data_IF_040535458070
#
_entry.id   IF_040535458070
#
_cell.length_a   1.000
_cell.length_b   1.000
_cell.length_c   1.000
_cell.angle_alpha   90.00
_cell.angle_beta   90.00
_cell.angle_gamma   90.00
#
_symmetry.space_group_name_H-M   'P 1'
#
loop_
_entity.id
_entity.type
_entity.pdbx_description
1 polymer ?
#
# COMPACT_ATOMS: atom_id res chain seq x y z
N UNK A 1 -2.09 -26.16 34.26
CA UNK A 1 -0.99 -26.61 35.08
C UNK A 1 -0.07 -27.08 33.82
N UNK A 2 0.94 -27.01 33.69
CA UNK A 2 2.31 -27.25 32.49
C UNK A 2 2.44 -28.16 33.67
N UNK A 3 3.40 -29.45 33.67
CA UNK A 3 4.17 -30.20 33.40
C UNK A 3 4.50 -31.54 34.87
N UNK A 4 3.26 -31.94 34.99
CA UNK A 4 3.57 -33.44 35.86
C UNK A 4 4.42 -34.02 34.95
N UNK A 5 5.40 -34.69 35.80
CA UNK A 5 6.12 -35.52 35.37
C UNK A 5 5.46 -36.74 34.98
N UNK A 6 5.46 -37.41 34.10
CA UNK A 6 5.22 -39.09 33.66
C UNK A 6 5.55 -39.93 35.07
N UNK A 7 5.29 -40.52 35.80
CA UNK A 7 5.64 -42.24 36.48
C UNK A 7 5.79 -43.19 35.91
N UNK A 8 6.25 -43.79 36.02
CA UNK A 8 6.57 -44.93 35.72
C UNK A 8 5.55 -45.98 35.15
N UNK A 9 4.82 -46.06 36.69
CA UNK A 9 3.62 -46.72 36.54
C UNK A 9 2.60 -46.14 35.62
N UNK A 10 2.59 -44.36 35.52
CA UNK A 10 1.34 -44.30 34.55
C UNK A 10 2.06 -44.36 33.29
N UNK A 11 3.18 -44.80 32.92
CA UNK A 11 3.44 -45.18 31.73
C UNK A 11 3.13 -46.48 31.57
N UNK A 12 3.67 -47.46 32.36
CA UNK A 12 2.89 -48.88 32.22
C UNK A 12 1.16 -48.88 31.75
N UNK A 13 0.53 -48.22 32.61
CA UNK A 13 -0.96 -47.99 32.47
C UNK A 13 -1.28 -48.04 31.00
N UNK A 14 -0.47 -46.65 30.49
CA UNK A 14 -0.51 -46.52 28.78
C UNK A 14 -0.35 -47.33 27.80
N UNK A 15 0.41 -47.96 28.35
CA UNK A 15 0.74 -48.92 27.26
C UNK A 15 0.32 -50.58 27.19
N UNK A 16 -0.37 -50.65 28.28
CA UNK A 16 -1.47 -52.07 28.72
C UNK A 16 -3.00 -51.18 28.09
N UNK A 17 -3.22 -50.19 28.08
CA UNK A 17 -4.64 -49.58 27.85
C UNK A 17 -4.19 -49.64 26.16
N UNK A 18 -3.66 -49.56 25.66
CA UNK A 18 -3.27 -49.07 24.42
C UNK A 18 -3.07 -50.29 23.24
N UNK A 19 -2.33 -51.18 24.46
CA UNK A 19 -2.24 -52.88 23.90
C UNK A 19 -3.55 -53.19 24.02
N UNK A 20 -4.82 -53.18 24.86
CA UNK A 20 -6.40 -53.41 24.85
C UNK A 20 -7.17 -52.75 23.28
N UNK A 21 -6.66 -51.65 22.85
CA UNK A 21 -6.60 -51.39 21.43
C UNK A 21 -7.82 -50.10 22.32
N UNK A 22 -7.55 -49.67 23.21
CA UNK A 22 -8.23 -48.12 23.86
C UNK A 22 -8.01 -46.88 23.15
N UNK A 23 -9.20 -46.40 22.65
CA UNK A 23 -8.38 -44.73 22.34
C UNK A 23 -7.96 -43.68 23.13
N UNK A 24 -6.92 -43.00 23.23
CA UNK A 24 -7.26 -41.82 23.82
C UNK A 24 -8.27 -41.19 24.85
N UNK A 25 -9.00 -41.17 23.96
CA UNK A 25 -10.22 -40.38 24.71
C UNK A 25 -10.82 -41.02 25.42
N UNK A 26 -10.99 -42.46 25.28
CA UNK A 26 -11.65 -43.84 26.68
C UNK A 26 -10.52 -43.70 27.17
N UNK A 27 -9.57 -43.37 27.08
CA UNK A 27 -8.48 -43.84 28.57
C UNK A 27 -8.54 -42.85 29.59
N UNK A 28 -8.16 -43.36 31.09
CA UNK A 28 -8.24 -42.55 32.21
C UNK A 28 -6.99 -43.11 33.23
N UNK A 29 -5.91 -41.98 32.54
CA UNK A 29 -4.84 -42.01 33.17
C UNK A 29 -4.37 -41.30 34.40
N UNK A 30 -4.66 -41.14 35.95
CA UNK A 30 -4.25 -40.48 36.63
C UNK A 30 -5.30 -38.96 36.68
N UNK A 31 -4.79 -37.47 36.43
CA UNK A 31 -5.35 -36.70 36.44
C UNK A 31 -5.20 -36.16 34.76
N UNK A 32 -4.85 -36.78 34.01
CA UNK A 32 -4.24 -36.77 32.76
C UNK A 32 -5.29 -36.41 31.41
N UNK A 33 -5.37 -35.17 31.17
CA UNK A 33 -6.36 -35.18 30.10
C UNK A 33 -6.28 -36.24 28.52
N UNK A 34 -6.41 -36.54 27.81
CA UNK A 34 -7.02 -37.22 26.74
C UNK A 34 -6.02 -36.64 25.44
N UNK A 35 -5.65 -35.14 25.63
CA UNK A 35 -4.36 -34.80 24.64
C UNK A 35 -3.29 -35.04 25.61
N UNK A 36 -2.94 -35.33 26.84
CA UNK A 36 -1.75 -35.50 27.02
C UNK A 36 -1.68 -36.96 27.02
N UNK A 37 -2.64 -37.70 27.05
CA UNK A 37 -2.09 -39.06 27.09
C UNK A 37 -1.93 -39.08 25.55
N UNK A 38 -2.32 -38.71 24.53
CA UNK A 38 -2.07 -39.12 23.29
C UNK A 38 -0.74 -38.50 22.65
N UNK A 39 -0.28 -37.52 23.47
CA UNK A 39 1.14 -36.78 23.01
C UNK A 39 1.83 -37.48 23.91
N UNK A 40 1.89 -37.92 24.78
CA UNK A 40 2.62 -38.87 25.75
C UNK A 40 2.81 -40.25 24.73
N UNK A 41 1.47 -41.07 24.17
CA UNK A 41 1.88 -42.29 23.91
C UNK A 41 2.16 -42.26 22.32
N UNK A 42 2.27 -41.05 21.61
CA UNK A 42 3.21 -40.52 20.35
C UNK A 42 4.29 -39.72 20.71
N UNK A 43 4.87 -40.00 21.72
CA UNK A 43 6.51 -39.46 22.16
C UNK A 43 7.09 -40.98 22.58
N UNK A 44 6.25 -41.82 22.90
CA UNK A 44 6.91 -43.35 23.59
C UNK A 44 6.71 -43.95 22.01
N UNK A 45 6.13 -43.52 20.95
CA UNK A 45 6.02 -44.02 19.38
C UNK A 45 4.98 -45.62 19.75
N UNK A 46 3.86 -45.45 20.14
CA UNK A 46 3.02 -46.59 20.79
C UNK A 46 2.06 -46.14 19.39
N UNK A 47 1.56 -44.67 19.51
CA UNK A 47 0.96 -44.68 18.33
C UNK A 47 1.41 -43.39 17.30
N UNK A 48 1.04 -43.18 15.96
CA UNK A 48 1.23 -42.01 15.52
C UNK A 48 2.11 -42.59 13.64
N UNK A 49 2.33 -41.95 12.99
CA UNK A 49 2.86 -42.22 11.52
C UNK A 49 4.25 -42.76 12.00
N UNK A 50 5.05 -43.35 12.79
CA UNK A 50 6.31 -43.67 13.25
C UNK A 50 7.43 -42.87 12.95
N UNK A 51 7.37 -41.47 12.67
CA UNK A 51 7.99 -40.56 12.04
C UNK A 51 8.90 -40.18 13.40
N UNK A 52 10.27 -40.41 13.59
CA UNK A 52 10.85 -40.47 15.14
C UNK A 52 10.88 -38.43 15.13
N UNK A 53 10.53 -37.94 16.40
CA UNK A 53 10.63 -36.67 16.41
C UNK A 53 11.63 -36.41 17.38
N UNK A 54 13.28 -36.15 16.91
CA UNK A 54 14.51 -36.24 16.70
C UNK A 54 14.52 -34.60 17.84
N UNK A 55 15.12 -35.00 18.86
CA UNK A 55 15.55 -33.55 19.66
C UNK A 55 16.43 -32.92 19.00
N UNK A 56 16.09 -31.10 18.55
CA UNK A 56 16.97 -30.22 17.87
C UNK A 56 19.07 -30.44 18.73
N UNK A 57 19.88 -30.74 18.02
CA UNK A 57 20.92 -30.91 18.36
C UNK A 57 21.16 -29.09 18.13
N UNK A 58 22.74 -29.03 18.54
CA UNK A 58 23.10 -27.53 18.70
C UNK A 58 23.62 -27.22 17.32
N UNK A 59 24.53 -29.01 16.38
CA UNK A 59 24.94 -28.28 15.04
C UNK A 59 23.53 -28.27 14.36
N UNK A 60 22.36 -28.94 14.20
CA UNK A 60 21.47 -28.74 13.76
C UNK A 60 20.89 -27.67 13.81
N UNK A 61 20.58 -26.87 15.02
CA UNK A 61 20.27 -25.28 15.16
C UNK A 61 21.04 -24.17 14.30
N UNK A 62 22.86 -24.96 14.73
CA UNK A 62 23.51 -23.95 14.44
C UNK A 62 23.50 -24.23 12.05
N UNK A 63 23.18 -25.03 11.31
CA UNK A 63 23.27 -25.27 10.59
C UNK A 63 21.43 -24.63 9.80
N UNK A 64 20.64 -24.79 10.65
CA UNK A 64 19.38 -24.06 10.20
C UNK A 64 19.55 -22.43 10.29
N UNK A 65 20.39 -21.95 11.26
CA UNK A 65 20.72 -20.52 11.50
C UNK A 65 21.58 -19.94 9.86
N UNK A 66 22.50 -21.02 9.65
CA UNK A 66 23.16 -21.17 8.16
C UNK A 66 22.74 -20.75 7.24
N UNK A 67 21.47 -21.86 6.56
CA UNK A 67 20.71 -22.11 5.61
C UNK A 67 20.00 -20.97 5.78
N UNK A 68 19.36 -20.74 6.81
CA UNK A 68 18.49 -19.33 6.41
C UNK A 68 18.95 -18.45 6.48
N UNK A 69 20.51 -18.01 7.27
CA UNK A 69 21.76 -16.76 6.40
C UNK A 69 21.52 -16.57 5.03
N UNK A 70 21.64 -17.29 4.48
CA UNK A 70 21.73 -18.00 2.92
C UNK A 70 20.43 -17.46 2.06
N UNK A 71 19.53 -17.68 2.68
CA UNK A 71 18.39 -16.97 2.00
C UNK A 71 17.04 -18.38 1.89
N UNK A 72 18.06 -19.65 2.40
CA UNK A 72 16.85 -20.67 2.31
C UNK A 72 14.99 -20.32 3.09
N UNK A 73 14.44 -21.17 1.99
CA UNK A 73 12.81 -20.58 3.02
C UNK A 73 12.59 -22.31 3.66
N UNK A 74 11.60 -22.30 5.20
CA UNK A 74 11.13 -23.33 5.25
C UNK A 74 10.57 -24.58 5.07
N UNK A 75 10.17 -23.70 3.76
CA UNK A 75 9.68 -24.78 2.45
C UNK A 75 10.70 -26.11 1.51
N UNK A 76 11.46 -24.80 1.41
CA UNK A 76 12.87 -25.47 0.72
C UNK A 76 14.07 -26.40 1.64
N UNK A 77 14.01 -26.12 2.96
CA UNK A 77 14.44 -26.63 3.46
C UNK A 77 13.65 -28.38 3.69
N UNK A 78 12.28 -28.25 4.11
CA UNK A 78 11.66 -29.74 3.86
C UNK A 78 11.20 -30.09 3.33
N UNK A 79 11.53 -29.85 1.34
CA UNK A 79 11.87 -30.15 0.23
C UNK A 79 13.02 -30.81 0.25
N UNK A 80 14.33 -30.88 0.76
CA UNK A 80 15.61 -31.01 0.51
C UNK A 80 15.83 -32.53 1.50
N UNK A 81 15.70 -34.06 1.11
CA UNK A 81 15.40 -34.45 2.13
C UNK A 81 17.16 -34.73 3.05
N UNK A 82 17.70 -34.58 2.51
CA UNK A 82 19.24 -34.26 3.07
C UNK A 82 19.57 -32.96 3.84
N UNK A 83 18.74 -31.67 3.68
CA UNK A 83 19.07 -30.67 4.81
C UNK A 83 17.87 -30.87 5.60
N UNK A 84 18.57 -31.27 6.96
CA UNK A 84 17.59 -31.55 8.14
C UNK A 84 17.03 -33.09 7.87
N UNK A 85 17.72 -33.84 8.17
CA UNK A 85 17.23 -35.49 7.91
C UNK A 85 16.42 -35.53 9.22
N UNK A 86 15.58 -35.94 9.32
CA UNK A 86 14.38 -36.43 11.13
C UNK A 86 13.75 -35.20 11.42
N UNK A 87 13.75 -33.78 10.33
CA UNK A 87 12.48 -32.86 10.87
C UNK A 87 11.68 -32.44 10.10
N UNK A 88 10.20 -32.39 10.24
CA UNK A 88 8.97 -32.21 9.24
C UNK A 88 9.26 -30.96 9.18
N UNK A 89 9.06 -30.42 8.11
CA UNK A 89 8.30 -28.99 7.68
C UNK A 89 8.18 -28.00 9.03
N UNK A 90 7.07 -29.23 9.73
CA UNK A 90 6.19 -28.55 10.77
C UNK A 90 7.22 -28.23 12.14
N UNK A 91 7.64 -29.26 12.20
CA UNK A 91 8.69 -29.15 13.18
C UNK A 91 9.98 -27.92 13.47
N UNK A 92 10.87 -28.03 11.70
CA UNK A 92 11.46 -26.62 11.65
C UNK A 92 10.62 -25.24 11.37
N UNK A 93 9.46 -24.76 11.05
CA UNK A 93 9.11 -23.72 11.30
C UNK A 93 8.76 -23.44 12.39
N UNK A 94 8.19 -24.84 13.67
CA UNK A 94 7.91 -23.96 15.08
C UNK A 94 9.90 -23.97 15.70
N UNK A 95 10.33 -24.39 15.22
CA UNK A 95 11.66 -24.09 15.40
C UNK A 95 12.49 -23.04 15.11
N UNK A 96 11.76 -22.57 13.79
CA UNK A 96 12.40 -21.33 13.41
C UNK A 96 11.69 -19.99 14.25
N UNK A 97 10.39 -20.61 14.53
CA UNK A 97 9.43 -19.00 15.54
C UNK A 97 10.44 -19.23 16.66
N UNK A 98 10.45 -20.82 17.46
CA UNK A 98 11.13 -20.20 18.52
C UNK A 98 12.69 -19.74 18.67
N UNK A 99 13.36 -19.90 17.57
CA UNK A 99 14.43 -19.08 17.23
C UNK A 99 14.30 -17.50 16.89
N UNK A 100 13.15 -16.87 16.18
CA UNK A 100 12.76 -15.86 16.06
C UNK A 100 13.44 -15.57 14.79
N UNK A 101 14.02 -16.43 14.13
CA UNK A 101 15.01 -16.78 12.91
C UNK A 101 13.15 -16.39 11.53
N UNK A 102 12.12 -16.19 11.79
CA UNK A 102 11.33 -15.80 11.48
C UNK A 102 10.65 -14.80 11.20
N UNK A 103 10.65 -13.73 10.04
CA UNK A 103 9.41 -12.69 10.22
C UNK A 103 8.67 -12.01 11.28
N UNK A 104 8.95 -12.00 12.48
CA UNK A 104 7.95 -11.24 13.39
C UNK A 104 6.17 -10.51 12.73
N UNK A 105 6.48 -9.78 12.37
CA UNK A 105 5.41 -8.65 11.65
C UNK A 105 4.80 -9.58 10.86
N UNK A 106 5.37 -10.54 10.14
CA UNK A 106 4.34 -11.79 9.27
C UNK A 106 4.11 -12.59 10.12
N UNK A 107 4.49 -13.34 11.12
CA UNK A 107 3.39 -13.94 11.71
C UNK A 107 2.70 -13.53 12.43
N UNK A 108 2.45 -11.90 13.17
CA UNK A 108 1.45 -11.38 14.02
C UNK A 108 0.19 -10.94 12.92
N UNK A 109 0.82 -10.30 11.33
CA UNK A 109 -0.27 -10.45 10.39
C UNK A 109 -1.25 -11.16 9.91
N UNK A 110 -0.49 -12.86 10.26
CA UNK A 110 -0.91 -13.52 9.67
C UNK A 110 -2.33 -14.56 11.16
N UNK A 111 -1.71 -13.74 12.76
CA UNK A 111 -2.43 -14.05 13.25
C UNK A 111 -3.67 -13.09 13.97
N UNK A 112 -3.52 -11.87 12.78
CA UNK A 112 -4.07 -10.40 13.68
C UNK A 112 -5.55 -10.99 11.81
N UNK A 113 -4.78 -11.88 10.87
CA UNK A 113 -5.72 -11.93 9.50
C UNK A 113 -7.44 -12.41 9.93
N UNK A 114 -8.07 -11.69 10.05
CA UNK A 114 -9.56 -11.89 9.96
C UNK A 114 -9.75 -12.75 9.01
N UNK A 115 -10.47 -14.36 9.26
CA UNK A 115 -11.00 -15.26 8.41
C UNK A 115 -12.48 -15.45 8.41
N UNK A 116 -12.91 -15.64 7.12
CA UNK A 116 -13.99 -15.76 6.46
C UNK A 116 -14.34 -17.22 7.01
N UNK A 117 -15.66 -17.69 7.93
CA UNK A 117 -15.71 -18.98 8.27
C UNK A 117 -16.32 -19.32 6.81
N UNK A 118 -16.70 -20.75 6.82
CA UNK A 118 -16.74 -21.69 5.49
C UNK A 118 -18.29 -21.32 4.85
N UNK A 119 -19.41 -20.56 5.99
CA UNK A 119 -20.56 -20.06 5.62
C UNK A 119 -20.31 -18.82 5.17
N UNK A 120 -20.09 -17.99 5.81
CA UNK A 120 -19.68 -16.36 5.21
C UNK A 120 -18.29 -16.64 3.92
N UNK A 121 -18.31 -17.59 3.61
CA UNK A 121 -17.15 -17.55 2.52
C UNK A 121 -18.44 -17.96 1.33
N UNK A 122 -19.21 -19.14 1.50
CA UNK A 122 -19.94 -19.47 0.72
C UNK A 122 -20.94 -18.14 0.23
N UNK A 123 -21.40 -17.59 1.14
CA UNK A 123 -22.10 -16.74 0.91
C UNK A 123 -21.61 -15.32 0.45
N UNK A 124 -20.08 -14.76 0.62
CA UNK A 124 -19.52 -14.18 -0.27
C UNK A 124 -19.10 -14.65 -1.47
N UNK A 125 -18.52 -15.73 -2.17
CA UNK A 125 -18.64 -16.37 -3.12
C UNK A 125 -20.18 -16.05 -4.35
N UNK A 126 -21.06 -16.21 -3.70
CA UNK A 126 -22.11 -16.00 -4.03
C UNK A 126 -22.76 -14.78 -4.83
N UNK A 127 -22.29 -13.83 -3.29
CA UNK A 127 -21.99 -12.52 -3.93
C UNK A 127 -21.48 -11.57 -4.90
N UNK A 128 -20.01 -12.56 -4.67
CA UNK A 128 -19.29 -12.12 -6.01
C UNK A 128 -19.65 -12.22 -7.43
N UNK A 129 -20.03 -13.27 -7.28
CA UNK A 129 -20.90 -14.31 -9.01
C UNK A 129 -21.61 -13.11 -9.26
N UNK A 130 -22.62 -12.95 -8.50
CA UNK A 130 -24.09 -11.47 -8.83
C UNK A 130 -23.37 -10.31 -9.05
N UNK A 131 -21.97 -10.07 -8.36
CA UNK A 131 -21.92 -8.19 -8.69
C UNK A 131 -20.37 -8.44 -9.75
N UNK A 132 -20.08 -9.29 -9.86
CA UNK A 132 -18.53 -8.77 -10.73
C UNK A 132 -18.84 -8.38 -11.85
N UNK A 133 -20.12 -8.69 -12.91
CA UNK A 133 -19.93 -7.60 -14.01
C UNK A 133 -20.57 -6.64 -14.05
N UNK A 134 -21.21 -6.00 -12.78
CA UNK A 134 -21.56 -4.88 -12.77
C UNK A 134 -20.99 -3.90 -11.79
N UNK A 135 -19.84 -4.43 -10.88
CA UNK A 135 -19.41 -3.12 -10.03
C UNK A 135 -17.79 -3.86 -9.96
N UNK A 136 -16.80 -2.98 -9.74
CA UNK A 136 -15.42 -2.90 -9.23
C UNK A 136 -15.27 -3.43 -8.23
N UNK A 137 -14.01 -4.28 -8.04
CA UNK A 137 -13.59 -4.82 -7.06
C UNK A 137 -13.69 -4.27 -5.78
N UNK A 138 -14.07 -2.68 -5.71
CA UNK A 138 -13.78 -1.62 -4.85
C UNK A 138 -14.76 -1.71 -4.59
N UNK A 139 -16.21 -1.25 -5.39
CA UNK A 139 -17.52 -1.19 -4.89
C UNK A 139 -17.99 -2.45 -4.41
N UNK A 140 -17.68 -3.87 -4.79
CA UNK A 140 -17.97 -5.15 -4.14
C UNK A 140 -17.41 -4.92 -2.95
N UNK A 141 -16.45 -4.75 -2.57
CA UNK A 141 -15.65 -4.62 -0.79
C UNK A 141 -17.00 -3.60 -0.45
N UNK A 142 -17.23 -2.48 -0.66
CA UNK A 142 -18.00 -1.39 0.09
C UNK A 142 -19.68 -1.68 0.25
N UNK A 143 -19.99 -2.59 -0.93
CA UNK A 143 -21.16 -3.08 -1.01
C UNK A 143 -21.35 -4.44 0.31
N UNK A 144 -20.41 -5.37 0.11
CA UNK A 144 -20.65 -6.61 0.80
C UNK A 144 -20.58 -5.93 2.35
N UNK A 145 -19.32 -4.68 2.81
CA UNK A 145 -19.27 -4.35 4.17
C UNK A 145 -20.47 -3.74 4.84
N UNK A 146 -21.34 -3.56 4.09
CA UNK A 146 -22.57 -2.67 4.73
C UNK A 146 -23.42 -3.02 5.67
N UNK A 147 -23.59 -4.43 4.81
CA UNK A 147 -23.87 -5.59 5.73
C UNK A 147 -23.37 -7.13 6.63
N UNK A 148 -22.44 -6.60 6.27
CA UNK A 148 -21.16 -8.22 6.86
C UNK A 148 -20.34 -7.61 7.21
N UNK A 149 -19.84 -8.84 8.45
CA UNK A 149 -18.70 -8.75 9.33
C UNK A 149 -18.21 -10.02 9.13
N UNK A 150 -16.98 -10.09 8.94
CA UNK A 150 -15.89 -9.16 8.52
C UNK A 150 -15.39 -8.32 7.99
N UNK A 151 -14.99 -7.34 7.67
CA UNK A 151 -14.68 -6.52 6.64
C UNK A 151 -13.70 -6.99 5.98
N UNK A 152 -14.16 -6.47 4.15
CA UNK A 152 -13.70 -7.56 3.19
C UNK A 152 -12.96 -6.25 2.56
N UNK A 153 -11.33 -6.49 2.21
CA UNK A 153 -10.71 -5.19 1.66
C UNK A 153 -11.07 -5.49 -0.04
N UNK A 154 -10.45 -3.98 -0.59
CA UNK A 154 -10.41 -4.51 -2.24
C UNK A 154 -9.75 -5.96 -2.81
N UNK A 155 -8.19 -6.22 -2.29
CA UNK A 155 -7.46 -6.76 -2.76
C UNK A 155 -7.89 -8.73 -2.30
N UNK A 156 -9.09 -8.46 -0.85
CA UNK A 156 -9.33 -9.67 -0.44
C UNK A 156 -10.37 -10.56 -2.46
N UNK A 157 -11.37 -9.25 -2.38
CA UNK A 157 -12.39 -9.32 -3.52
C UNK A 157 -11.08 -9.92 -4.64
N UNK A 158 -10.72 -9.20 -5.28
CA UNK A 158 -9.63 -9.81 -6.03
C UNK A 158 -8.70 -11.03 -5.86
N UNK A 159 -8.78 -11.51 -5.27
CA UNK A 159 -8.39 -12.55 -4.94
C UNK A 159 -9.07 -14.09 -4.68
N UNK A 160 -10.39 -13.84 -4.21
CA UNK A 160 -11.55 -14.61 -4.15
C UNK A 160 -12.27 -14.36 -5.61
N UNK A 161 -11.51 -13.23 -6.50
CA UNK A 161 -12.83 -12.94 -7.70
C UNK A 161 -11.68 -13.97 -8.81
N UNK A 162 -10.18 -14.20 -9.26
CA UNK A 162 -9.17 -14.84 -9.50
C UNK A 162 -9.34 -16.66 -9.06
N UNK A 163 -9.89 -16.39 -7.86
CA UNK A 163 -10.07 -18.46 -7.69
C UNK A 163 -11.07 -18.71 -7.75
N UNK A 164 -11.93 -17.95 -7.95
CA UNK A 164 -13.39 -18.60 -8.93
C UNK A 164 -13.33 -18.07 -10.95
N UNK A 165 -12.47 -17.85 -11.34
CA UNK A 165 -11.70 -17.75 -12.64
C UNK A 165 -12.55 -16.37 -12.90
N UNK A 166 -12.92 -15.64 -12.53
CA UNK A 166 -13.59 -13.97 -12.99
C UNK A 166 -11.96 -13.63 -13.34
N UNK A 167 -11.76 -13.69 -13.87
CA UNK A 167 -10.74 -12.40 -14.77
C UNK A 167 -11.45 -10.95 -15.64
N UNK A 168 -10.89 -10.10 -14.83
CA UNK A 168 -11.40 -9.04 -15.69
C UNK A 168 -9.65 -7.69 -15.75
N UNK A 169 -9.69 -7.19 -16.77
CA UNK A 169 -8.61 -7.06 -17.11
C UNK A 169 -8.65 -5.10 -16.58
N UNK A 170 -7.36 -4.75 -16.23
CA UNK A 170 -7.15 -3.38 -15.77
C UNK A 170 -8.18 -2.63 -16.10
N UNK A 171 -7.72 -2.76 -17.55
CA UNK A 171 -8.68 -1.65 -18.15
C UNK A 171 -9.93 -1.62 -18.65
N UNK A 172 -10.54 -3.03 -18.42
CA UNK A 172 -11.98 -3.03 -18.57
C UNK A 172 -12.72 -2.33 -16.95
N UNK A 173 -11.42 -2.48 -15.66
CA UNK A 173 -12.35 -1.83 -14.51
C UNK A 173 -12.05 -0.64 -14.29
N UNK A 174 -11.35 0.24 -15.13
CA UNK A 174 -11.42 1.33 -15.38
C UNK A 174 -12.32 1.98 -16.32
N UNK A 175 -12.87 1.24 -17.05
CA UNK A 175 -13.97 1.90 -18.30
C UNK A 175 -14.78 1.68 -17.45
N UNK A 176 -15.37 1.26 -16.26
CA UNK A 176 -16.67 1.28 -15.62
C UNK A 176 -16.71 2.38 -14.80
N UNK A 177 -18.37 2.56 -14.26
CA UNK A 177 -18.61 3.95 -13.93
C UNK A 177 -18.53 4.26 -12.74
N UNK A 178 -18.03 3.09 -11.69
CA UNK A 178 -17.70 3.66 -10.67
C UNK A 178 -16.18 4.37 -10.89
N UNK A 179 -14.99 3.72 -11.58
CA UNK A 179 -13.34 3.85 -11.55
C UNK A 179 -13.87 5.65 -12.32
N UNK A 180 -14.52 5.57 -13.21
CA UNK A 180 -14.74 7.18 -13.93
C UNK A 180 -15.09 8.18 -13.30
N UNK A 181 -15.99 7.56 -12.35
CA UNK A 181 -16.30 8.96 -11.48
C UNK A 181 -15.32 9.42 -10.00
N UNK A 182 -14.43 8.23 -10.00
CA UNK A 182 -13.78 8.45 -8.70
C UNK A 182 -12.64 9.32 -9.76
N UNK A 183 -11.81 8.77 -10.80
CA UNK A 183 -10.95 9.40 -11.54
C UNK A 183 -11.59 11.26 -11.67
N UNK A 184 -12.61 11.37 -12.15
CA UNK A 184 -13.68 12.81 -12.56
C UNK A 184 -13.05 13.51 -10.76
N UNK A 185 -13.67 12.66 -9.92
CA UNK A 185 -13.61 13.15 -8.64
C UNK A 185 -12.25 13.90 -7.91
N UNK A 186 -10.87 12.98 -8.09
CA UNK A 186 -9.62 12.93 -8.33
C UNK A 186 -9.12 13.99 -8.99
N UNK A 187 -9.89 14.22 -10.34
CA UNK A 187 -9.17 14.89 -11.52
C UNK A 187 -9.75 16.22 -11.01
N UNK A 188 -10.87 16.52 -9.88
CA UNK A 188 -11.54 17.50 -9.94
C UNK A 188 -10.97 18.17 -8.67
N UNK A 189 -10.77 17.56 -8.13
CA UNK A 189 -9.68 17.74 -6.55
C UNK A 189 -8.43 18.26 -7.25
N UNK A 190 -7.17 17.38 -8.22
CA UNK A 190 -6.09 18.08 -8.31
C UNK A 190 -6.51 19.32 -9.42
N UNK A 191 -7.18 20.08 -9.75
CA UNK A 191 -7.43 21.02 -10.77
C UNK A 191 -7.79 22.12 -9.32
N UNK A 192 -8.94 21.92 -8.86
CA UNK A 192 -8.87 22.76 -7.45
C UNK A 192 -7.32 23.29 -6.88
N UNK A 193 -6.83 22.26 -6.28
CA UNK A 193 -5.38 22.50 -5.74
C UNK A 193 -4.59 22.98 -6.47
N UNK A 194 -4.41 22.71 -7.44
CA UNK A 194 -3.43 23.31 -8.69
C UNK A 194 -4.07 24.64 -8.74
N UNK A 195 -5.22 25.27 -9.48
CA UNK A 195 -5.55 26.59 -9.08
C UNK A 195 -5.12 27.05 -7.94
N UNK A 196 -5.78 26.81 -6.90
CA UNK A 196 -5.16 27.43 -5.63
C UNK A 196 -3.68 27.58 -5.64
N UNK A 197 -3.20 26.49 -5.51
CA UNK A 197 -0.96 26.41 -6.03
C UNK A 197 -1.04 27.63 -6.78
N UNK A 198 -1.77 27.95 -8.15
CA UNK A 198 -1.60 29.09 -8.86
C UNK A 198 -1.87 30.54 -8.75
N UNK A 199 -2.87 30.75 -7.62
CA UNK A 199 -3.34 31.62 -7.08
C UNK A 199 -2.64 31.77 -5.99
N UNK A 200 -1.69 31.55 -5.10
CA UNK A 200 -0.60 31.28 -4.09
C UNK A 200 0.28 32.38 -4.84
N UNK A 201 1.20 31.76 -5.59
CA UNK A 201 1.97 31.73 -6.93
C UNK A 201 2.40 33.08 -7.36
N UNK A 202 0.73 33.60 -7.88
CA UNK A 202 0.46 35.02 -8.38
C UNK A 202 0.90 35.71 -7.85
N UNK A 203 -0.28 35.44 -6.06
CA UNK A 203 -0.09 36.81 -5.33
C UNK A 203 1.25 36.92 -4.60
N UNK A 204 2.29 35.87 -4.45
CA UNK A 204 3.24 36.22 -4.21
C UNK A 204 4.49 36.81 -5.21
N UNK A 205 4.42 36.95 -6.48
CA UNK A 205 4.75 37.18 -7.76
C UNK A 205 4.79 38.73 -7.90
N UNK A 206 2.91 39.10 -7.41
CA UNK A 206 3.16 40.24 -7.40
C UNK A 206 3.39 41.04 -5.89
N UNK A 207 3.38 40.06 -5.14
CA UNK A 207 4.02 40.71 -4.14
C UNK A 207 5.28 41.58 -4.29
N UNK A 208 5.97 40.36 -4.59
CA UNK A 208 7.36 40.56 -4.71
C UNK A 208 7.84 41.47 -5.62
N UNK A 209 7.04 42.19 -7.23
CA UNK A 209 6.90 43.22 -7.82
C UNK A 209 6.71 44.17 -7.41
N UNK A 210 5.80 44.17 -6.21
CA UNK A 210 5.44 45.66 -5.60
C UNK A 210 6.60 45.79 -4.69
N UNK A 211 7.28 45.28 -3.62
CA UNK A 211 7.98 45.66 -3.38
C UNK A 211 9.71 46.14 -4.01
N UNK A 212 9.46 45.26 -5.06
CA UNK A 212 10.70 45.72 -5.92
C UNK A 212 10.42 46.83 -6.53
N UNK A 213 9.14 47.44 -6.91
CA UNK A 213 8.76 48.25 -7.36
C UNK A 213 9.01 49.67 -6.45
N UNK A 214 8.26 49.53 -4.47
CA UNK A 214 8.77 50.31 -3.93
C UNK A 214 10.33 50.81 -3.64
N UNK A 215 11.23 49.59 -3.90
CA UNK A 215 12.53 49.72 -3.73
C UNK A 215 12.98 50.65 -4.64
N UNK A 216 12.90 50.49 -6.03
CA UNK A 216 13.11 51.40 -7.08
C UNK A 216 12.73 52.86 -7.07
N UNK A 217 11.03 52.79 -6.35
CA UNK A 217 11.20 54.62 -6.51
C UNK A 217 11.81 55.38 -5.08
N UNK A 218 12.71 54.09 -3.90
CA UNK A 218 12.75 55.02 -2.73
C UNK A 218 13.97 55.45 -3.18
N UNK A 219 15.15 54.55 -4.23
CA UNK A 219 16.61 54.58 -4.70
C UNK A 219 16.24 55.61 -5.72
N UNK A 220 15.12 56.14 -6.48
CA UNK A 220 15.17 57.54 -7.29
C UNK A 220 15.24 58.62 -6.90
N UNK A 221 14.13 58.42 -5.91
CA UNK A 221 13.95 59.56 -4.83
C UNK A 221 14.87 60.04 -3.95
N UNK A 222 15.45 59.28 -3.41
CA UNK A 222 17.23 60.05 -3.01
C UNK A 222 18.18 60.44 -3.60
N UNK A 223 17.94 59.65 -4.78
CA UNK A 223 19.14 60.42 -6.17
C UNK A 223 18.62 62.01 -6.90
N UNK A 224 17.19 62.43 -6.73
CA UNK A 224 16.46 63.46 -7.44
C UNK A 224 16.06 63.16 -8.62
N UNK A 225 16.21 61.93 -9.47
CA UNK A 225 15.55 61.87 -10.11
C UNK A 225 14.10 60.96 -10.52
N UNK A 226 13.38 61.23 -11.44
CA UNK A 226 11.98 60.72 -11.58
C UNK A 226 11.73 59.07 -12.29
N UNK A 227 11.25 58.12 -11.59
CA UNK A 227 11.20 56.82 -12.38
C UNK A 227 10.35 56.73 -13.68
N UNK A 228 10.85 56.49 -14.65
CA UNK A 228 9.25 56.43 -15.82
C UNK A 228 8.94 55.44 -15.28
N UNK A 229 7.39 55.92 -15.18
CA UNK A 229 6.31 54.54 -14.61
C UNK A 229 4.88 54.33 -16.58
N UNK A 230 4.71 53.00 -16.30
CA UNK A 230 3.75 53.09 -17.29
C UNK A 230 2.97 52.17 -16.57
N UNK A 231 1.71 52.38 -17.42
CA UNK A 231 0.50 51.81 -17.04
C UNK A 231 0.21 50.70 -17.85
N UNK A 232 0.29 49.30 -17.37
CA UNK A 232 -0.24 47.84 -17.61
C UNK A 232 -1.89 48.32 -18.40
N UNK A 233 -1.88 48.18 -19.65
CA UNK A 233 -3.20 47.74 -20.73
C UNK A 233 -4.27 46.88 -19.88
N UNK A 234 -4.23 45.90 -19.66
CA UNK A 234 -4.46 44.97 -18.54
C UNK A 234 -5.15 45.33 -17.05
N UNK A 235 -4.41 45.59 -16.19
CA UNK A 235 -4.59 45.75 -15.46
C UNK A 235 -4.77 47.16 -14.45
N UNK A 236 -4.52 47.87 -15.48
CA UNK A 236 -4.17 49.26 -15.28
C UNK A 236 -3.46 49.37 -14.44
N UNK A 237 -2.13 48.72 -13.61
CA UNK A 237 -1.34 48.68 -13.01
C UNK A 237 -0.48 49.97 -13.21
N UNK A 238 0.36 50.53 -12.24
CA UNK A 238 1.63 51.31 -12.42
C UNK A 238 2.27 50.57 -12.00
N UNK A 239 3.38 50.79 -13.26
CA UNK A 239 4.84 50.01 -12.80
C UNK A 239 5.63 50.44 -13.30
N UNK A 240 7.13 50.38 -12.66
CA UNK A 240 8.67 50.99 -13.34
C UNK A 240 8.43 50.47 -14.94
N UNK A 241 8.60 51.84 -16.10
CA UNK A 241 8.83 51.26 -17.15
C UNK A 241 10.35 50.33 -17.05
N UNK A 242 10.71 49.20 -16.69
CA UNK A 242 11.75 48.59 -16.90
C UNK A 242 11.36 47.26 -17.01
N UNK A 243 12.65 46.48 -17.20
CA UNK A 243 12.28 44.55 -17.78
C UNK A 243 11.92 43.63 -16.37
N UNK A 244 11.92 44.15 -15.37
CA UNK A 244 11.33 43.41 -14.39
C UNK A 244 9.89 43.08 -14.77
N UNK A 245 9.33 44.43 -14.95
CA UNK A 245 7.63 44.90 -14.96
C UNK A 245 6.92 44.77 -16.25
N UNK A 246 8.38 44.62 -17.48
CA UNK A 246 7.42 44.56 -18.63
C UNK A 246 8.60 43.80 -19.54
N UNK A 247 8.20 43.35 -20.21
CA UNK A 247 8.62 42.32 -21.39
C UNK A 247 9.61 43.22 -22.45
N UNK A 248 11.10 43.48 -22.39
CA UNK A 248 11.61 44.04 -23.81
C UNK A 248 11.38 43.08 -24.98
N UNK A 249 11.01 43.97 -25.95
CA UNK A 249 11.25 43.65 -27.35
C UNK A 249 12.16 44.08 -27.83
N UNK A 250 13.02 43.23 -28.92
CA UNK A 250 13.83 43.69 -29.78
C UNK A 250 13.25 43.59 -31.52
N UNK A 251 13.88 45.18 -32.28
CA UNK A 251 13.17 44.77 -33.66
C UNK A 251 14.01 45.00 -33.72
N UNK A 252 14.59 44.48 -35.73
CA UNK A 252 15.65 45.00 -36.42
C UNK A 252 14.84 45.95 -37.14
N UNK A 253 15.33 47.18 -37.68
CA UNK A 253 15.00 48.54 -38.68
C UNK A 253 16.58 48.52 -39.32
N UNK A 254 16.04 49.55 -40.77
CA UNK A 254 17.12 49.39 -41.21
C UNK A 254 18.49 50.12 -40.64
N UNK A 255 17.93 50.81 -39.82
CA UNK A 255 18.86 51.96 -38.84
C UNK A 255 19.63 51.47 -37.88
N UNK A 256 19.11 49.78 -37.55
CA UNK A 256 19.99 49.66 -36.72
C UNK A 256 18.83 48.56 -35.57
N UNK A 257 18.95 48.24 -34.30
CA UNK A 257 18.29 47.33 -33.36
C UNK A 257 17.40 48.60 -32.40
N UNK A 258 15.96 48.50 -32.23
CA UNK A 258 15.14 49.01 -31.29
C UNK A 258 14.63 48.28 -30.57
N UNK A 259 14.77 48.69 -28.78
CA UNK A 259 14.68 48.28 -28.12
C UNK A 259 12.76 48.45 -27.64
N UNK A 260 11.88 48.56 -26.94
CA UNK A 260 10.44 49.04 -27.09
C UNK A 260 9.95 47.59 -25.48
N UNK A 261 9.49 48.18 -24.67
CA UNK A 261 9.05 47.71 -23.61
C UNK A 261 7.27 47.63 -24.16
N UNK A 262 6.65 46.53 -23.84
CA UNK A 262 4.99 45.90 -23.86
C UNK A 262 4.64 46.84 -23.32
N UNK A 263 3.30 46.65 -23.98
CA UNK A 263 1.84 47.33 -23.64
C UNK A 263 1.46 47.14 -22.13
N UNK A 264 1.87 45.47 -21.89
CA UNK A 264 0.95 44.99 -20.75
C UNK A 264 2.18 44.14 -20.01
N UNK A 265 2.02 44.27 -18.31
CA UNK A 265 3.00 43.78 -17.53
C UNK A 265 3.21 42.25 -17.59
N UNK A 266 4.46 41.92 -17.00
CA UNK A 266 4.80 40.62 -17.46
C UNK A 266 3.94 39.77 -16.55
N UNK A 267 2.91 40.22 -15.49
CA UNK A 267 1.84 38.96 -15.21
C UNK A 267 0.77 39.12 -16.00
N UNK A 268 0.42 40.05 -16.16
CA UNK A 268 -0.62 39.81 -17.30
C UNK A 268 -0.35 39.17 -18.83
N UNK A 269 0.94 38.95 -18.90
CA UNK A 269 1.56 37.89 -20.07
C UNK A 269 1.85 37.00 -20.22
N UNK A 270 1.89 36.54 -18.93
CA UNK A 270 2.02 35.27 -18.57
C UNK A 270 0.47 34.64 -17.95
N UNK A 271 -0.09 35.48 -17.80
CA UNK A 271 -1.72 34.80 -17.89
C UNK A 271 -2.24 34.61 -18.95
N UNK A 272 -2.63 35.54 -20.18
CA UNK A 272 -2.51 35.45 -21.57
C UNK A 272 -1.89 34.02 -22.19
N UNK A 273 -0.85 33.95 -21.56
CA UNK A 273 -0.06 33.00 -22.41
C UNK A 273 -0.34 31.57 -21.83
N UNK A 274 -1.35 31.17 -20.44
CA UNK A 274 -1.60 30.19 -19.88
C UNK A 274 -2.58 30.09 -20.50
N UNK A 275 -4.04 31.13 -20.45
CA UNK A 275 -5.17 30.54 -20.63
C UNK A 275 -5.62 30.36 -22.63
N UNK A 276 -4.10 31.28 -23.46
CA UNK A 276 -3.62 30.27 -24.47
C UNK A 276 -3.76 28.82 -24.71
N UNK A 277 -2.45 28.43 -23.76
CA UNK A 277 -2.10 27.12 -23.47
C UNK A 277 -3.52 25.96 -23.21
N UNK A 278 -4.49 26.76 -22.13
CA UNK A 278 -5.71 25.74 -21.83
C UNK A 278 -6.57 25.76 -22.95
N UNK A 279 -6.65 26.71 -23.83
CA UNK A 279 -7.58 27.14 -25.02
C UNK A 279 -6.95 25.93 -25.95
N UNK A 280 -5.91 25.68 -25.56
CA UNK A 280 -5.12 24.73 -26.98
C UNK A 280 -4.92 23.35 -26.62
N UNK A 281 -5.34 22.89 -25.03
CA UNK A 281 -5.21 21.67 -24.68
C UNK A 281 -7.11 21.39 -24.70
N UNK A 282 -7.82 22.25 -24.49
CA UNK A 282 -9.16 22.16 -24.58
C UNK A 282 -10.00 21.55 -25.40
N UNK A 283 -9.44 21.92 -26.66
CA UNK A 283 -9.98 21.92 -28.11
C UNK A 283 -10.78 22.55 -28.33
N UNK A 284 -11.04 23.27 -29.92
CA UNK A 284 -11.99 24.63 -30.18
C UNK A 284 -13.37 24.06 -29.32
N UNK A 285 -13.78 24.84 -28.40
CA UNK A 285 -15.42 24.06 -27.70
C UNK A 285 -16.10 24.29 -28.92
N UNK A 286 -16.68 23.00 -29.46
CA UNK A 286 -17.72 22.48 -30.20
C UNK A 286 -19.19 23.72 -29.97
N UNK A 287 -19.31 24.89 -30.77
CA UNK A 287 -19.94 25.71 -31.00
C UNK A 287 -21.41 25.06 -31.54
#
# INVERSE_FOLDING_TARGET
MPGQLWTEHEIEQLRDLLAQGLSASEMQIGSRSPAAIQNKAARLDFVGDGIPRKRWTAEAEAELKRLIGEGWTAARLSADPNVLVGYSRNAVQKKLGRMKLTDGGRSRRARDAVRLTAAQLDRFHTFLLAHASRCTPEQIALLWNRENTPLVTRRRVVYHLQKLGVKRSWAEVMQMAFSKAKQRQVSKKAAAASQKRWEQYRDQQESELRELARRRRSRTRSRGKSLSVRVCRDCNSRWPAVEPFYVLYEKQTAKGRRRYLGRICRMCRNKRRRESKNRRRKGPATA
#
